data_IF_758005898598
#
_entry.id   IF_758005898598
#
_cell.length_a   1.000
_cell.length_b   1.000
_cell.length_c   1.000
_cell.angle_alpha   90.00
_cell.angle_beta   90.00
_cell.angle_gamma   90.00
#
_symmetry.space_group_name_H-M   'P 1'
#
loop_
_entity.id
_entity.type
_entity.pdbx_description
1 polymer ?
#
# COMPACT_ATOMS: atom_id res chain seq x y z
N UNK A 1 -1.95 13.74 -3.26
CA UNK A 1 -2.44 12.15 -3.54
C UNK A 1 -2.75 11.44 -4.84
N UNK A 2 -1.82 10.24 -5.14
CA UNK A 2 -2.15 9.44 -6.45
C UNK A 2 -2.71 8.21 -6.40
N UNK A 3 -3.53 8.34 -7.30
CA UNK A 3 -4.68 6.85 -7.00
C UNK A 3 -4.52 6.33 -8.69
N UNK A 4 -4.48 4.90 -8.78
CA UNK A 4 -4.62 4.15 -9.57
C UNK A 4 -5.63 3.10 -9.47
N UNK A 5 -6.55 3.17 -10.55
CA UNK A 5 -7.23 1.89 -10.53
C UNK A 5 -6.77 0.83 -11.44
N UNK A 6 -7.50 -0.31 -11.04
CA UNK A 6 -7.06 -1.71 -11.82
C UNK A 6 -8.63 -2.57 -12.21
N UNK A 7 -8.15 -2.71 -13.44
CA UNK A 7 -9.26 -3.57 -14.37
C UNK A 7 -9.72 -4.89 -13.75
N UNK A 8 -9.37 -5.33 -12.60
CA UNK A 8 -9.74 -6.00 -11.81
C UNK A 8 -10.45 -5.36 -10.57
N UNK A 9 -10.58 -4.34 -10.46
CA UNK A 9 -11.56 -3.87 -9.45
C UNK A 9 -10.55 -2.99 -8.16
N UNK A 10 -9.03 -3.29 -7.91
CA UNK A 10 -8.50 -2.94 -7.26
C UNK A 10 -7.96 -1.55 -7.58
N UNK A 11 -7.57 -0.94 -6.01
CA UNK A 11 -7.60 0.31 -6.06
C UNK A 11 -5.97 0.46 -5.44
N UNK A 12 -5.19 1.43 -6.20
CA UNK A 12 -3.87 1.71 -4.91
C UNK A 12 -4.19 3.14 -5.20
N UNK A 13 -3.40 3.83 -3.82
CA UNK A 13 -3.46 5.13 -3.85
C UNK A 13 -1.75 5.82 -2.81
N UNK A 14 -1.82 6.60 -2.79
CA UNK A 14 -0.64 7.23 -2.45
C UNK A 14 0.01 8.34 -2.25
N UNK A 15 1.26 8.66 -2.19
CA UNK A 15 1.68 10.08 -2.26
C UNK A 15 3.33 10.04 -3.05
N UNK A 16 3.50 10.49 -4.33
CA UNK A 16 4.40 10.97 -4.56
C UNK A 16 5.78 11.79 -4.14
N UNK A 17 6.93 11.47 -4.04
CA UNK A 17 7.96 12.83 -3.90
C UNK A 17 8.69 12.77 -4.70
N UNK A 18 9.15 13.75 -5.59
CA UNK A 18 10.61 13.96 -6.41
C UNK A 18 10.36 12.77 -7.48
N UNK A 19 9.44 12.49 -7.68
CA UNK A 19 8.96 11.42 -8.69
C UNK A 19 9.01 9.69 -8.13
N UNK A 20 9.36 9.86 -6.87
CA UNK A 20 9.19 8.49 -6.37
C UNK A 20 7.98 8.15 -4.78
N UNK A 21 8.07 7.09 -4.54
CA UNK A 21 6.64 6.84 -3.84
C UNK A 21 6.61 7.38 -2.72
N UNK A 22 5.97 7.90 -1.70
CA UNK A 22 6.88 8.15 -0.25
C UNK A 22 5.58 8.26 0.49
N UNK A 23 5.54 8.18 2.03
CA UNK A 23 4.72 8.51 3.05
C UNK A 23 3.77 6.94 2.62
N UNK A 24 2.65 7.31 2.91
CA UNK A 24 1.67 5.75 3.29
C UNK A 24 1.06 5.96 1.29
N UNK A 25 1.04 4.44 1.58
CA UNK A 25 0.82 3.69 0.50
C UNK A 25 -0.51 2.76 0.95
N UNK A 26 -1.71 2.92 0.58
CA UNK A 26 -2.20 1.42 0.75
C UNK A 26 -3.25 1.07 -0.86
N UNK A 27 -2.94 -0.06 -1.01
CA UNK A 27 -4.08 -0.80 -1.86
C UNK A 27 -4.96 -1.54 -1.07
N UNK A 28 -6.12 -1.61 -2.23
CA UNK A 28 -7.73 -1.64 -2.12
C UNK A 28 -8.34 -2.90 -3.02
N UNK A 29 -9.03 -4.47 -2.51
CA UNK A 29 -9.46 -4.80 -3.27
C UNK A 29 -10.32 -4.91 -4.08
N UNK A 30 -11.17 -3.27 -3.30
CA UNK A 30 -12.07 -2.51 -4.03
C UNK A 30 -11.98 -1.44 -4.44
N UNK A 31 -12.95 -1.03 -5.51
CA UNK A 31 -13.30 0.53 -5.95
C UNK A 31 -13.85 1.48 -4.40
N UNK A 32 -14.46 0.56 -3.17
CA UNK A 32 -15.40 1.02 -2.64
C UNK A 32 -14.98 1.22 -1.56
N UNK A 33 -13.63 1.03 -1.40
CA UNK A 33 -11.91 1.03 -0.36
C UNK A 33 -12.64 0.66 1.14
N UNK A 34 -13.48 -0.89 1.12
CA UNK A 34 -13.97 -1.64 1.97
C UNK A 34 -13.01 -2.62 2.54
N UNK A 35 -12.30 -2.96 1.67
CA UNK A 35 -11.14 -4.43 2.25
C UNK A 35 -9.80 -3.62 1.66
N UNK A 36 -8.96 -3.69 2.27
CA UNK A 36 -7.54 -3.28 2.44
C UNK A 36 -6.81 -4.63 1.39
N UNK A 37 -6.11 -4.32 0.82
CA UNK A 37 -5.32 -5.58 0.09
C UNK A 37 -3.42 -5.58 1.15
N UNK A 38 -2.86 -4.59 0.87
CA UNK A 38 -1.82 -3.87 1.70
C UNK A 38 -1.79 -2.64 2.21
N UNK A 39 -0.58 -2.20 3.22
CA UNK A 39 -0.65 -0.80 3.77
C UNK A 39 0.22 -1.06 4.20
N UNK A 40 1.32 0.18 3.88
CA UNK A 40 2.67 0.01 4.29
C UNK A 40 3.14 1.55 3.77
N UNK A 41 4.51 1.61 4.29
CA UNK A 41 4.98 2.87 3.91
C UNK A 41 6.14 2.88 2.90
N UNK A 42 6.54 4.61 2.11
CA UNK A 42 7.39 4.52 0.73
C UNK A 42 8.60 5.78 1.39
N UNK A 43 9.72 5.49 1.53
CA UNK A 43 10.63 6.06 1.49
C UNK A 43 11.21 6.45 0.70
N UNK A 44 11.57 7.53 -0.20
CA UNK A 44 12.13 7.24 -2.19
C UNK A 44 12.16 6.06 -2.64
N UNK A 45 11.19 5.67 -2.77
CA UNK A 45 10.05 4.73 -3.46
C UNK A 45 11.06 3.35 -3.07
N UNK A 46 11.49 3.12 -1.40
CA UNK A 46 11.15 2.18 -1.15
C UNK A 46 10.20 1.56 -0.02
N UNK A 47 10.25 0.33 0.82
CA UNK A 47 9.63 0.19 1.65
C UNK A 47 10.29 0.35 2.99
N UNK A 48 9.37 0.92 3.32
CA UNK A 48 10.16 0.91 5.26
C UNK A 48 8.92 0.18 6.71
N UNK A 49 9.45 0.21 7.50
CA UNK A 49 8.96 0.21 8.48
C UNK A 49 7.58 -0.98 8.41
N UNK A 50 6.35 -1.08 9.09
CA UNK A 50 5.77 -2.23 8.88
C UNK A 50 4.88 -2.22 8.00
N UNK A 51 4.71 -3.28 7.31
CA UNK A 51 3.97 -3.36 5.84
C UNK A 51 2.62 -4.36 6.39
N UNK A 52 1.16 -4.41 6.00
CA UNK A 52 0.40 -5.12 6.37
C UNK A 52 -0.32 -5.72 5.06
N UNK A 53 -0.51 -6.80 5.19
CA UNK A 53 -1.07 -7.94 4.24
C UNK A 53 -2.17 -8.34 4.80
N UNK A 54 -3.49 -7.98 3.64
CA UNK A 54 -4.79 -8.69 4.17
C UNK A 54 -5.28 -9.33 2.98
N UNK A 55 -6.21 -10.72 3.80
CA UNK A 55 -6.49 -11.45 2.56
C UNK A 55 -7.82 -10.79 1.88
N UNK A 56 -8.80 -11.67 1.13
CA UNK A 56 -10.02 -10.60 0.40
C UNK A 56 -11.22 -10.38 1.26
N UNK A 57 -10.96 -11.05 2.49
CA UNK A 57 -11.95 -10.94 3.63
C UNK A 57 -12.02 -9.73 4.68
N UNK A 58 -10.62 -9.32 4.09
CA UNK A 58 -10.31 -8.00 4.82
C UNK A 58 -9.63 -8.74 6.68
N UNK A 59 -9.34 -9.77 6.35
CA UNK A 59 -8.36 -10.28 7.66
C UNK A 59 -7.33 -9.91 7.39
N UNK A 60 -6.25 -9.48 8.39
CA UNK A 60 -4.77 -9.56 8.17
C UNK A 60 -4.48 -10.89 8.29
N UNK A 61 -3.63 -10.99 7.03
CA UNK A 61 -3.29 -12.40 7.23
C UNK A 61 -1.39 -12.12 7.24
N UNK A 62 -0.55 -11.07 6.99
CA UNK A 62 0.58 -10.80 7.52
C UNK A 62 1.27 -9.68 8.28
N UNK A 63 2.26 -9.79 8.56
CA UNK A 63 2.83 -8.20 8.48
C UNK A 63 4.39 -8.80 8.49
N UNK A 64 4.90 -7.56 7.39
CA UNK A 64 6.46 -7.67 7.28
C UNK A 64 7.34 -6.22 7.91
N UNK A 65 8.33 -6.70 7.86
CA UNK A 65 9.29 -5.26 8.40
C UNK A 65 10.19 -5.20 7.70
N UNK A 66 10.26 -3.65 7.37
CA UNK A 66 11.50 -3.61 6.16
C UNK A 66 12.24 -2.53 6.56
N UNK A 67 13.34 -2.78 6.61
CA UNK A 67 14.44 -1.58 7.09
C UNK A 67 14.90 -0.62 6.41
N UNK A 68 14.85 0.60 6.80
CA UNK A 68 14.75 1.43 5.96
C UNK A 68 16.73 1.92 5.82
N UNK A 69 17.05 1.01 6.03
CA UNK A 69 18.55 1.46 6.47
C UNK A 69 19.35 0.27 5.58
N UNK A 70 20.36 0.86 5.27
CA UNK A 70 20.75 0.07 4.03
C UNK A 70 21.99 0.37 3.79
#
# INVERSE_FOLDING_TARGET
QWTAWFEDGRLTEGYYANGKKDATWTSWWDHERTRKEMQGAYKSGKMIDKWFFYDKSGNLKEIRYFSPDF
#
